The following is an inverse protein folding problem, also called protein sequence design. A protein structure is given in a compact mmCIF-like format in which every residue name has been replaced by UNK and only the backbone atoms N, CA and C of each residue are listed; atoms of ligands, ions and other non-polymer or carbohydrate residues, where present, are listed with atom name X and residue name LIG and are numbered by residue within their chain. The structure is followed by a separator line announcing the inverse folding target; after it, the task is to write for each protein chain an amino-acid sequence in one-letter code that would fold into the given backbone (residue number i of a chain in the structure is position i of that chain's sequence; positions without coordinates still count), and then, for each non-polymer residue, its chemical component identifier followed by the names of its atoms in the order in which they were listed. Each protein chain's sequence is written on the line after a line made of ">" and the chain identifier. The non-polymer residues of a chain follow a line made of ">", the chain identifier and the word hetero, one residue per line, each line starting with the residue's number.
data_IF_961478651994
#
_entry.id   IF_961478651994
#
_cell.length_a   1.000
_cell.length_b   1.000
_cell.length_c   1.000
_cell.angle_alpha   90.00
_cell.angle_beta   90.00
_cell.angle_gamma   90.00
#
_symmetry.space_group_name_H-M   'P 1'
#
loop_
_entity.id
_entity.type
_entity.pdbx_description
1 polymer ?
#
# COMPACT_ATOMS: atom_id res chain seq x y z
N UNK A 1 33.47 -3.82 -1.67
CA UNK A 1 32.58 -4.31 -2.87
C UNK A 1 31.38 -5.22 -2.46
N UNK A 2 30.85 -4.77 -1.94
CA UNK A 2 29.18 -5.67 -1.45
C UNK A 2 28.48 -4.29 -1.41
N UNK A 3 27.90 -3.39 -1.69
CA UNK A 3 26.44 -2.82 -1.53
C UNK A 3 25.90 -2.81 -3.24
N UNK A 4 26.12 -3.92 -3.88
CA UNK A 4 25.32 -3.64 -5.23
C UNK A 4 24.75 -4.92 -5.39
N UNK A 5 24.30 -5.51 -4.22
CA UNK A 5 23.37 -7.23 -3.80
C UNK A 5 22.21 -6.54 -3.26
N UNK A 6 21.86 -5.51 -2.41
CA UNK A 6 20.74 -5.92 -1.87
C UNK A 6 19.65 -4.26 -2.57
N UNK A 7 20.76 -3.59 -3.37
CA UNK A 7 20.23 -2.22 -4.39
C UNK A 7 19.15 -3.53 -5.50
N UNK A 8 19.58 -3.79 -5.83
CA UNK A 8 19.29 -4.71 -7.02
C UNK A 8 17.51 -5.66 -6.63
N UNK A 9 18.03 -6.19 -5.67
CA UNK A 9 16.45 -7.19 -4.88
C UNK A 9 15.39 -6.30 -4.34
N UNK A 10 15.82 -5.30 -4.27
CA UNK A 10 14.72 -4.01 -3.50
C UNK A 10 14.12 -3.62 -5.05
N UNK A 11 14.88 -3.00 -6.52
CA UNK A 11 13.97 -2.93 -7.35
C UNK A 11 13.40 -4.04 -8.27
N UNK A 12 13.72 -5.37 -8.25
CA UNK A 12 12.96 -6.81 -8.53
C UNK A 12 11.71 -7.01 -7.29
N UNK A 13 12.04 -6.48 -6.03
CA UNK A 13 10.63 -6.58 -5.83
C UNK A 13 9.29 -5.34 -5.57
N UNK A 14 9.76 -4.56 -6.39
CA UNK A 14 8.93 -3.61 -6.46
C UNK A 14 8.10 -4.20 -8.47
N UNK A 15 9.06 -4.49 -9.10
CA UNK A 15 8.36 -5.33 -10.21
C UNK A 15 7.33 -6.25 -9.99
N UNK A 16 7.93 -7.05 -9.19
CA UNK A 16 7.27 -8.30 -8.55
C UNK A 16 5.78 -8.52 -8.23
N UNK A 17 5.84 -7.08 -7.42
CA UNK A 17 4.46 -6.99 -6.54
C UNK A 17 2.82 -6.95 -7.70
N UNK A 18 2.95 -6.26 -8.94
CA UNK A 18 1.84 -6.45 -9.14
C UNK A 18 0.94 -7.84 -10.20
N UNK A 19 2.13 -8.44 -10.50
CA UNK A 19 1.74 -10.14 -10.75
C UNK A 19 1.60 -11.02 -9.51
N UNK A 20 1.89 -10.78 -8.26
CA UNK A 20 1.73 -11.51 -7.58
C UNK A 20 0.58 -11.39 -6.84
N UNK A 21 0.72 -9.98 -6.33
CA UNK A 21 -0.72 -9.36 -5.66
C UNK A 21 -2.47 -10.04 -6.66
N UNK A 22 -2.03 -9.86 -8.34
CA UNK A 22 -2.99 -10.52 -8.93
C UNK A 22 -3.35 -12.08 -9.03
N UNK A 23 -1.92 -12.42 -8.58
CA UNK A 23 -1.82 -14.12 -8.34
C UNK A 23 -2.40 -14.49 -7.02
N UNK A 24 -2.33 -13.76 -6.01
CA UNK A 24 -2.63 -13.73 -4.66
C UNK A 24 -4.24 -13.94 -4.39
N UNK A 25 -4.87 -12.73 -5.44
CA UNK A 25 -6.22 -12.36 -5.52
C UNK A 25 -7.33 -13.65 -6.06
N UNK A 26 -6.21 -14.52 -7.63
CA UNK A 26 -6.81 -15.64 -8.11
C UNK A 26 -6.42 -16.71 -6.88
N UNK A 27 -5.98 -16.93 -5.73
CA UNK A 27 -5.83 -17.94 -5.32
C UNK A 27 -6.59 -17.28 -3.53
N UNK A 28 -6.77 -16.40 -3.07
CA UNK A 28 -7.55 -15.87 -2.03
C UNK A 28 -8.87 -16.54 -1.68
N UNK A 29 -9.00 -16.79 -0.34
CA UNK A 29 -10.54 -17.36 -0.35
C UNK A 29 -11.56 -16.63 -0.44
N UNK A 30 -12.36 -17.24 -0.75
CA UNK A 30 -13.59 -16.71 -1.33
C UNK A 30 -13.71 -17.11 -3.01
N UNK A 31 -12.48 -17.33 -3.87
CA UNK A 31 -12.04 -17.55 -5.20
C UNK A 31 -12.65 -18.70 -4.93
N UNK A 32 -13.32 -19.53 -6.26
CA UNK A 32 -13.29 -20.42 -6.89
C UNK A 32 -12.31 -21.33 -7.01
N UNK A 33 -10.72 -20.90 -7.16
CA UNK A 33 -9.53 -21.57 -7.52
C UNK A 33 -9.35 -22.04 -6.02
N UNK A 34 -9.16 -21.21 -5.17
CA UNK A 34 -8.68 -21.44 -3.76
C UNK A 34 -10.27 -22.48 -3.37
N UNK A 35 -11.04 -22.43 -3.37
CA UNK A 35 -11.71 -23.86 -3.16
C UNK A 35 -11.91 -24.82 -3.52
N UNK A 36 -10.84 -25.49 -4.91
CA UNK A 36 -10.92 -25.67 -5.23
C UNK A 36 -8.95 -26.88 -5.07
N UNK A 37 -8.32 -25.33 -5.24
CA UNK A 37 -7.48 -25.90 -4.16
C UNK A 37 -7.42 -26.81 -2.90
N UNK A 38 -8.37 -26.15 -1.97
CA UNK A 38 -8.57 -26.35 -0.53
C UNK A 38 -9.48 -27.76 -0.65
N UNK A 39 -10.10 -28.31 -1.64
CA UNK A 39 -10.75 -29.36 -1.76
C UNK A 39 -9.04 -30.82 -1.91
N UNK A 40 -8.06 -30.16 -2.92
CA UNK A 40 -6.90 -31.11 -3.01
C UNK A 40 -6.38 -31.01 -1.56
N UNK A 41 -5.88 -30.17 -1.06
CA UNK A 41 -5.23 -30.06 -0.02
C UNK A 41 -5.44 -31.43 1.15
N UNK A 42 -7.08 -30.80 1.36
CA UNK A 42 -8.07 -31.39 2.68
C UNK A 42 -7.86 -33.19 1.83
N UNK A 43 -7.88 -33.29 0.70
CA UNK A 43 -7.63 -34.94 -0.11
C UNK A 43 -6.51 -35.31 0.49
N UNK A 44 -5.39 -34.59 0.77
CA UNK A 44 -4.41 -35.15 0.46
C UNK A 44 -3.41 -35.48 -0.73
N UNK A 45 -3.82 -34.78 -1.32
CA UNK A 45 -3.31 -34.66 -2.37
C UNK A 45 -2.51 -34.43 -3.55
N UNK A 46 -1.61 -34.45 -4.44
CA UNK A 46 -0.38 -33.25 -4.83
C UNK A 46 -1.10 -33.00 -6.39
N UNK A 47 -1.07 -31.50 -6.62
CA UNK A 47 -1.33 -31.09 -7.74
C UNK A 47 -0.11 -30.15 -8.90
N UNK A 48 -0.09 -30.46 -9.69
CA UNK A 48 0.41 -29.21 -10.55
C UNK A 48 -0.36 -28.55 -11.60
N UNK A 49 -0.60 -26.89 -11.41
CA UNK A 49 -1.73 -26.48 -11.80
C UNK A 49 -0.83 -25.15 -12.84
N UNK A 50 -0.86 -25.00 -14.06
CA UNK A 50 -0.38 -23.89 -14.70
C UNK A 50 -1.43 -22.90 -15.69
N UNK A 51 -1.08 -21.95 -15.31
CA UNK A 51 -2.36 -20.84 -15.90
C UNK A 51 -2.12 -19.68 -16.70
N UNK A 52 -2.74 -20.29 -17.62
CA UNK A 52 -1.70 -19.25 -18.62
C UNK A 52 -2.53 -19.33 -20.05
N UNK A 53 -2.02 -18.77 -21.07
CA UNK A 53 -2.53 -18.80 -22.49
C UNK A 53 -2.11 -20.44 -23.00
N UNK A 54 -3.04 -21.17 -23.52
CA UNK A 54 -2.77 -22.55 -24.46
C UNK A 54 -1.97 -22.15 -25.21
N UNK A 55 -2.14 -21.68 -26.24
CA UNK A 55 -0.86 -21.54 -27.61
C UNK A 55 0.78 -20.96 -26.85
N UNK A 56 0.26 -20.04 -25.85
CA UNK A 56 1.85 -19.71 -25.44
C UNK A 56 2.56 -21.11 -24.29
N UNK A 57 1.79 -21.97 -24.08
CA UNK A 57 1.87 -23.62 -23.42
C UNK A 57 2.05 -24.79 -23.70
N UNK A 58 1.53 -24.64 -24.83
CA UNK A 58 1.26 -26.15 -25.72
C UNK A 58 2.37 -26.76 -26.04
N UNK A 59 3.63 -26.17 -26.18
CA UNK A 59 4.94 -26.51 -27.21
C UNK A 59 5.86 -27.07 -25.63
N UNK A 60 4.85 -26.91 -24.54
CA UNK A 60 5.50 -27.48 -23.32
C UNK A 60 4.91 -28.78 -22.97
N UNK A 61 3.84 -29.16 -23.73
CA UNK A 61 2.53 -30.19 -23.36
C UNK A 61 3.48 -31.47 -23.64
N UNK A 62 4.08 -32.82 -23.00
CA UNK A 62 3.50 -34.17 -23.47
C UNK A 62 3.21 -34.60 -23.08
N UNK A 63 1.99 -35.42 -23.44
CA UNK A 63 0.83 -36.05 -23.46
C UNK A 63 -0.30 -35.55 -23.02
N UNK A 64 -1.46 -36.06 -22.16
CA UNK A 64 -2.88 -35.28 -21.62
C UNK A 64 -3.47 -35.48 -22.52
N UNK A 65 -4.78 -34.71 -22.05
CA UNK A 65 -6.15 -35.31 -22.20
C UNK A 65 -6.84 -33.62 -22.67
N UNK A 66 -7.06 -33.46 -23.76
CA UNK A 66 -7.38 -31.76 -23.90
C UNK A 66 -9.09 -32.07 -23.26
N UNK A 67 -9.65 -31.28 -22.51
CA UNK A 67 -10.87 -31.51 -21.43
C UNK A 67 -11.71 -29.87 -22.05
N UNK A 68 -10.96 -28.98 -22.21
CA UNK A 68 -11.59 -27.87 -22.76
C UNK A 68 -13.08 -27.59 -22.13
N UNK A 69 -13.33 -27.49 -21.08
CA UNK A 69 -14.68 -27.48 -20.04
C UNK A 69 -14.72 -26.03 -19.34
N UNK A 70 -15.35 -24.95 -18.75
CA UNK A 70 -16.36 -24.55 -17.77
C UNK A 70 -15.79 -24.91 -16.36
N UNK A 71 -14.73 -24.14 -15.43
CA UNK A 71 -14.05 -24.76 -14.13
C UNK A 71 -15.26 -24.87 -13.15
N UNK A 72 -14.85 -25.93 -12.85
CA UNK A 72 -15.58 -25.79 -11.54
C UNK A 72 -14.42 -26.53 -10.10
N UNK A 73 -14.48 -26.39 -8.92
CA UNK A 73 -13.93 -26.40 -7.82
C UNK A 73 -13.78 -28.10 -8.04
N UNK A 74 -15.03 -28.43 -7.87
CA UNK A 74 -15.06 -30.56 -7.88
C UNK A 74 -13.99 -30.85 -8.85
N UNK A 75 -14.50 -30.54 -10.09
CA UNK A 75 -14.13 -30.56 -11.39
C UNK A 75 -12.10 -30.48 -11.31
N UNK A 76 -11.55 -29.35 -10.67
CA UNK A 76 -10.20 -29.32 -10.89
C UNK A 76 -9.79 -30.80 -9.55
N UNK A 77 -10.89 -30.33 -8.59
CA UNK A 77 -10.21 -31.99 -7.93
C UNK A 77 -10.78 -32.84 -8.05
N UNK A 78 -11.27 -33.34 -9.17
CA UNK A 78 -11.38 -34.92 -9.73
C UNK A 78 -9.96 -34.73 -10.59
N UNK A 79 -9.75 -33.88 -11.33
CA UNK A 79 -8.85 -34.13 -12.01
C UNK A 79 -7.10 -34.04 -11.53
N UNK A 80 -7.10 -33.53 -10.16
CA UNK A 80 -6.19 -33.36 -9.63
C UNK A 80 -5.56 -34.94 -9.19
N UNK A 81 -6.86 -35.65 -8.59
CA UNK A 81 -6.27 -37.33 -8.56
C UNK A 81 -5.40 -37.93 -9.86
N UNK A 82 -5.30 -37.47 -10.96
CA UNK A 82 -4.49 -37.96 -12.07
C UNK A 82 -3.25 -37.48 -11.97
N UNK A 83 -1.94 -38.22 -12.15
CA UNK A 83 -0.98 -37.88 -12.71
C UNK A 83 -0.99 -36.68 -13.33
N UNK A 84 0.78 -36.03 -13.36
CA UNK A 84 0.83 -34.73 -14.46
C UNK A 84 0.22 -33.22 -14.12
N UNK A 85 -0.02 -32.53 -14.70
CA UNK A 85 -0.36 -31.04 -14.54
C UNK A 85 -1.95 -31.15 -14.73
N UNK A 86 -2.45 -29.98 -14.72
CA UNK A 86 -3.58 -29.51 -14.98
C UNK A 86 -3.68 -27.88 -15.55
N UNK A 87 -3.90 -27.66 -16.81
CA UNK A 87 -3.51 -26.35 -17.49
C UNK A 87 -5.07 -25.67 -17.29
N UNK A 88 -5.02 -24.62 -17.01
CA UNK A 88 -6.15 -23.59 -17.11
C UNK A 88 -6.08 -22.40 -17.91
N UNK A 89 -7.03 -21.88 -18.51
CA UNK A 89 -7.38 -20.56 -19.06
C UNK A 89 -6.47 -19.46 -18.59
N UNK A 90 -5.81 -18.29 -18.70
CA UNK A 90 -5.20 -17.49 -18.64
C UNK A 90 -6.14 -16.49 -16.94
N UNK A 91 -7.45 -16.70 -17.28
CA UNK A 91 -8.41 -16.10 -16.34
C UNK A 91 -9.02 -17.61 -15.21
N UNK A 92 -8.15 -18.35 -15.60
CA UNK A 92 -9.02 -19.40 -14.07
C UNK A 92 -10.67 -20.18 -14.86
N UNK A 93 -10.80 -19.82 -15.82
CA UNK A 93 -12.60 -19.45 -16.16
C UNK A 93 -12.85 -20.81 -16.77
N UNK A 94 -11.79 -21.50 -17.31
CA UNK A 94 -11.76 -23.30 -17.84
C UNK A 94 -10.88 -24.28 -17.93
N UNK A 95 -10.88 -25.16 -17.69
CA UNK A 95 -9.78 -26.16 -17.83
C UNK A 95 -9.49 -26.72 -18.81
N UNK A 96 -8.13 -26.36 -19.68
CA UNK A 96 -8.22 -26.63 -21.24
C UNK A 96 -7.47 -28.30 -20.96
N UNK A 97 -6.73 -28.52 -20.52
CA UNK A 97 -5.76 -29.68 -20.31
C UNK A 97 -5.98 -30.55 -18.94
N UNK A 98 -6.06 -31.88 -18.86
CA UNK A 98 -5.32 -32.68 -17.74
C UNK A 98 -3.75 -33.54 -17.96
N UNK A 99 -3.57 -34.34 -17.13
CA UNK A 99 -2.34 -35.38 -17.56
C UNK A 99 -1.34 -35.17 -18.13
N UNK A 100 -1.22 -33.75 -17.98
CA UNK A 100 -0.35 -33.00 -19.02
C UNK A 100 1.39 -33.22 -18.24
N UNK A 101 2.20 -33.91 -19.21
CA UNK A 101 3.60 -33.91 -18.58
C UNK A 101 3.92 -32.41 -19.30
N UNK A 102 4.63 -31.57 -18.49
CA UNK A 102 5.09 -30.57 -18.78
C UNK A 102 6.27 -30.66 -18.99
N UNK A 103 7.13 -30.08 -20.06
CA UNK A 103 8.62 -30.53 -20.07
C UNK A 103 9.38 -28.85 -20.58
N UNK A 104 9.69 -28.61 -19.67
CA UNK A 104 10.17 -27.26 -19.67
C UNK A 104 11.92 -27.29 -20.09
N UNK A 105 12.65 -26.15 -19.99
CA UNK A 105 14.10 -26.53 -20.94
C UNK A 105 14.64 -26.47 -19.57
N UNK A 106 15.35 -27.93 -19.82
CA UNK A 106 16.34 -28.35 -18.93
C UNK A 106 17.24 -27.60 -17.97
N UNK A 107 18.10 -26.67 -18.82
CA UNK A 107 18.88 -25.77 -18.49
C UNK A 107 18.65 -24.66 -17.81
N UNK A 108 17.01 -24.08 -17.46
CA UNK A 108 17.18 -23.30 -16.61
C UNK A 108 17.22 -23.92 -15.32
N UNK A 109 18.29 -23.21 -14.70
CA UNK A 109 18.52 -23.00 -13.29
C UNK A 109 16.88 -23.17 -12.10
N UNK A 110 17.30 -23.90 -11.41
CA UNK A 110 16.06 -24.49 -10.45
C UNK A 110 16.93 -24.66 -8.99
N UNK A 111 16.26 -23.71 -7.72
CA UNK A 111 16.50 -23.82 -6.61
C UNK A 111 16.33 -25.21 -5.91
N UNK A 112 14.93 -25.46 -6.47
CA UNK A 112 13.95 -26.72 -5.82
C UNK A 112 14.41 -27.80 -5.76
N UNK A 113 14.01 -28.71 -4.88
CA UNK A 113 14.60 -30.08 -3.97
C UNK A 113 13.48 -31.26 -4.98
N UNK A 114 12.03 -30.88 -5.11
CA UNK A 114 11.66 -31.58 -5.77
C UNK A 114 11.17 -31.68 -7.26
N UNK A 115 10.92 -32.81 -8.06
CA UNK A 115 10.04 -32.76 -9.84
C UNK A 115 9.33 -31.49 -9.91
N UNK A 116 8.18 -31.73 -8.78
CA UNK A 116 7.01 -31.09 -9.55
C UNK A 116 7.84 -29.23 -9.12
N UNK A 117 8.13 -29.00 -8.28
CA UNK A 117 8.64 -27.65 -7.48
C UNK A 117 9.37 -27.13 -8.67
N UNK A 118 10.44 -27.92 -9.34
CA UNK A 118 11.39 -27.69 -10.18
C UNK A 118 11.06 -27.50 -11.23
N UNK A 119 9.96 -28.17 -11.97
CA UNK A 119 8.56 -28.06 -13.11
C UNK A 119 8.07 -26.74 -13.24
N UNK A 120 7.67 -26.48 -11.94
CA UNK A 120 6.66 -25.03 -11.83
C UNK A 120 7.41 -23.84 -11.59
N UNK A 121 8.77 -24.35 -11.32
CA UNK A 121 9.81 -22.73 -11.13
C UNK A 121 10.36 -22.20 -12.94
N UNK A 122 10.89 -23.41 -13.83
CA UNK A 122 11.27 -24.03 -14.78
C UNK A 122 9.94 -22.98 -15.98
N UNK A 123 8.74 -23.74 -15.48
CA UNK A 123 7.77 -23.43 -16.30
C UNK A 123 7.49 -21.52 -16.53
N UNK A 124 7.17 -21.29 -15.04
CA UNK A 124 7.32 -19.98 -14.65
C UNK A 124 8.26 -19.15 -15.15
N UNK A 125 9.44 -19.14 -14.65
CA UNK A 125 10.34 -18.82 -15.96
C UNK A 125 10.73 -18.62 -17.02
N UNK A 126 10.31 -19.66 -17.74
CA UNK A 126 10.48 -19.52 -19.22
C UNK A 126 9.26 -19.25 -19.78
N UNK A 127 7.69 -19.36 -19.70
CA UNK A 127 6.73 -18.27 -20.11
C UNK A 127 6.11 -17.47 -19.19
N UNK A 128 6.26 -16.87 -18.23
CA UNK A 128 5.77 -15.96 -17.30
C UNK A 128 4.58 -16.90 -16.49
N UNK A 129 4.02 -17.49 -17.39
CA UNK A 129 2.46 -18.38 -16.70
C UNK A 129 2.52 -18.16 -15.10
N UNK A 130 1.69 -18.23 -14.68
CA UNK A 130 1.43 -18.44 -12.86
C UNK A 130 1.08 -19.91 -12.84
N UNK A 131 2.39 -20.94 -11.78
CA UNK A 131 2.36 -21.85 -11.81
C UNK A 131 2.05 -22.34 -10.51
N UNK A 132 1.25 -23.25 -10.25
CA UNK A 132 0.81 -23.79 -8.62
C UNK A 132 0.96 -25.26 -8.31
N UNK A 133 1.97 -25.32 -7.29
CA UNK A 133 2.63 -26.33 -7.13
C UNK A 133 1.89 -27.02 -5.75
N UNK A 134 1.05 -27.92 -5.59
CA UNK A 134 0.52 -28.49 -3.99
C UNK A 134 1.07 -29.54 -3.58
N UNK A 135 1.79 -29.69 -2.31
CA UNK A 135 2.42 -30.58 -2.01
C UNK A 135 1.68 -31.30 -1.00
N UNK A 136 1.80 -32.80 -1.65
CA UNK A 136 1.15 -33.40 -0.95
C UNK A 136 1.57 -34.38 0.20
N UNK A 137 2.36 -34.50 0.63
CA UNK A 137 3.23 -34.38 1.97
C UNK A 137 3.25 -33.23 2.84
N UNK A 138 3.47 -32.32 2.74
CA UNK A 138 3.88 -30.94 3.53
C UNK A 138 2.54 -29.84 4.07
N UNK A 139 1.27 -30.73 3.03
CA UNK A 139 0.04 -29.42 3.27
C UNK A 139 0.17 -27.96 2.50
N UNK A 140 1.25 -27.75 1.61
CA UNK A 140 1.82 -26.35 1.20
C UNK A 140 1.51 -26.17 -0.33
N UNK A 141 0.76 -25.33 -0.40
CA UNK A 141 0.84 -24.90 -1.51
C UNK A 141 1.84 -23.50 -2.01
N UNK A 142 2.39 -23.58 -3.13
CA UNK A 142 3.36 -22.64 -3.45
C UNK A 142 3.08 -22.18 -4.71
N UNK A 143 2.76 -20.83 -4.82
CA UNK A 143 2.70 -20.16 -6.34
C UNK A 143 4.03 -19.62 -6.92
N UNK A 144 4.38 -19.77 -7.95
CA UNK A 144 5.57 -19.81 -8.97
C UNK A 144 4.91 -18.44 -10.05
N UNK A 145 5.74 -17.33 -9.97
CA UNK A 145 4.92 -16.07 -10.38
C UNK A 145 6.83 -15.42 -11.20
N UNK A 146 6.95 -15.78 -12.22
CA UNK A 146 8.42 -14.80 -12.81
C UNK A 146 9.68 -15.44 -12.28
N UNK A 147 9.04 -16.83 -12.08
CA UNK A 147 10.45 -17.48 -11.02
C UNK A 147 10.60 -17.04 -9.48
N UNK A 148 9.88 -16.11 -9.62
CA UNK A 148 9.92 -16.36 -7.56
C UNK A 148 8.90 -17.34 -6.93
N UNK A 149 9.17 -17.79 -5.99
CA UNK A 149 8.80 -18.66 -5.40
C UNK A 149 7.54 -17.84 -4.13
N UNK A 150 6.13 -18.13 -3.93
CA UNK A 150 5.43 -17.61 -2.95
C UNK A 150 4.77 -18.88 -2.11
N UNK A 151 5.00 -18.98 -1.02
CA UNK A 151 4.21 -19.97 -0.09
C UNK A 151 2.80 -19.62 0.52
N UNK A 152 1.93 -19.94 -0.04
CA UNK A 152 0.60 -19.60 0.67
C UNK A 152 0.68 -19.90 2.25
N UNK A 153 0.10 -19.04 3.09
CA UNK A 153 0.41 -19.28 4.52
C UNK A 153 -1.42 -19.65 5.16
N UNK A 154 -1.07 -20.52 5.74
CA UNK A 154 -2.66 -20.87 6.75
C UNK A 154 -3.43 -19.49 6.78
N UNK A 155 -4.79 -19.34 6.77
CA UNK A 155 -5.54 -18.30 7.21
C UNK A 155 -5.60 -17.78 8.44
N UNK A 156 -5.55 -18.82 9.45
CA UNK A 156 -5.53 -18.54 10.50
C UNK A 156 -4.06 -17.47 11.20
N UNK A 157 -2.70 -17.66 10.16
CA UNK A 157 -1.45 -16.68 10.06
C UNK A 157 -1.50 -15.49 9.57
N UNK A 158 -1.93 -15.58 8.70
CA UNK A 158 -2.29 -14.42 7.52
C UNK A 158 -3.55 -13.18 9.15
N UNK A 159 -4.38 -14.19 9.09
CA UNK A 159 -5.62 -13.21 10.10
C UNK A 159 -4.68 -12.38 11.60
N UNK A 160 -3.69 -13.61 11.99
CA UNK A 160 -2.91 -13.18 13.23
C UNK A 160 -1.88 -11.95 12.72
N UNK A 161 -1.05 -11.78 11.95
CA UNK A 161 -0.09 -10.50 11.11
C UNK A 161 -1.27 -9.51 10.98
N UNK A 162 -2.18 -9.72 10.05
CA UNK A 162 -3.27 -8.54 10.32
C UNK A 162 -3.51 -7.78 11.08
N UNK A 163 -4.21 -8.70 12.14
CA UNK A 163 -4.34 -7.90 13.49
C UNK A 163 -3.24 -7.99 14.03
N UNK A 164 -2.15 -8.03 13.94
CA UNK A 164 -1.07 -7.51 14.89
C UNK A 164 -0.32 -6.24 13.87
N UNK A 165 -0.87 -6.30 12.44
CA UNK A 165 -0.36 -4.77 12.28
C UNK A 165 -1.38 -4.14 12.07
N UNK A 166 -3.05 -4.35 12.09
CA UNK A 166 -3.86 -3.16 12.57
C UNK A 166 -3.59 -2.68 13.81
N UNK A 167 -3.24 -3.79 15.13
CA UNK A 167 -3.31 -2.58 16.31
C UNK A 167 -1.61 -2.27 16.58
N UNK A 168 -0.70 -2.10 15.86
CA UNK A 168 0.70 -1.44 15.62
C UNK A 168 -0.03 0.13 14.77
N UNK A 169 -0.46 0.21 13.45
CA UNK A 169 -1.39 1.13 13.41
C UNK A 169 -2.19 2.40 13.80
N UNK A 170 -3.21 1.75 14.74
CA UNK A 170 -3.87 2.26 15.85
C UNK A 170 -3.02 3.15 16.36
N UNK A 171 -1.24 2.40 17.40
CA UNK A 171 -0.77 2.81 17.50
C UNK A 171 0.06 4.31 17.13
N UNK A 172 0.41 3.81 15.52
CA UNK A 172 1.17 5.20 15.03
C UNK A 172 0.18 6.17 15.02
N UNK A 173 -1.07 5.81 14.75
CA UNK A 173 -2.30 7.03 14.58
C UNK A 173 -2.63 7.76 15.62
N UNK A 174 -2.84 6.80 16.73
CA UNK A 174 -3.01 7.49 18.13
C UNK A 174 -1.87 8.88 18.46
N UNK A 175 -0.25 7.95 17.93
CA UNK A 175 1.22 9.10 17.91
C UNK A 175 0.63 10.10 17.06
N UNK A 176 0.81 9.89 15.90
CA UNK A 176 0.16 10.88 14.78
C UNK A 176 -0.30 12.01 15.22
N UNK A 177 -1.87 11.53 15.68
CA UNK A 177 -2.98 12.78 16.32
C UNK A 177 -1.79 13.69 17.43
N UNK A 178 -1.49 12.99 18.54
CA UNK A 178 -0.82 13.94 19.59
C UNK A 178 0.16 14.50 19.14
N UNK A 179 1.03 14.28 18.06
CA UNK A 179 1.98 15.39 17.51
C UNK A 179 1.56 16.46 16.86
N UNK A 180 0.55 15.99 15.75
CA UNK A 180 -0.25 16.82 14.65
C UNK A 180 -1.00 17.80 15.37
N UNK A 181 -1.19 17.43 16.88
CA UNK A 181 -2.21 18.43 17.76
C UNK A 181 -1.09 19.33 18.49
N UNK A 182 -0.09 18.77 18.70
CA UNK A 182 1.46 20.02 19.35
C UNK A 182 1.30 20.80 17.96
N UNK A 183 1.92 20.43 16.83
CA UNK A 183 2.59 20.99 16.05
C UNK A 183 1.34 22.53 15.03
N UNK A 184 -0.24 21.50 15.53
CA UNK A 184 -1.07 22.64 15.16
C UNK A 184 -1.24 23.90 16.56
N UNK A 185 -1.21 23.79 17.64
CA UNK A 185 -1.29 24.58 18.78
C UNK A 185 0.45 25.64 18.25
N UNK A 186 1.40 24.77 17.88
CA UNK A 186 2.70 25.91 17.88
C UNK A 186 2.70 26.58 16.30
N UNK A 187 1.74 26.25 15.59
CA UNK A 187 1.47 26.71 14.40
C UNK A 187 0.84 28.45 14.19
N UNK A 188 -0.35 27.50 15.78
CA UNK A 188 -1.26 29.61 15.72
C UNK A 188 -0.26 30.37 17.09
N UNK A 189 0.81 30.03 17.12
CA UNK A 189 1.68 30.71 18.30
C UNK A 189 2.83 31.40 17.50
N UNK A 190 2.88 30.79 16.60
CA UNK A 190 4.45 30.97 15.65
C UNK A 190 5.43 30.74 15.65
N UNK A 191 5.44 29.70 16.66
CA UNK A 191 6.33 29.34 17.19
C UNK A 191 6.83 27.69 16.71
N UNK A 192 6.57 27.19 15.33
CA UNK A 192 6.56 25.65 14.94
C UNK A 192 8.13 26.05 14.24
N UNK A 193 8.59 24.97 14.78
CA UNK A 193 9.81 24.76 13.81
C UNK A 193 9.89 23.50 12.68
N UNK A 194 11.11 23.33 11.72
CA UNK A 194 11.20 22.32 11.12
C UNK A 194 11.14 21.08 11.65
N UNK A 195 11.84 20.56 13.10
CA UNK A 195 11.71 19.85 13.94
C UNK A 195 9.70 18.56 14.02
N UNK A 196 9.69 20.60 14.41
CA UNK A 196 8.35 19.27 14.56
C UNK A 196 7.23 19.53 13.29
N UNK A 197 7.34 20.14 12.20
CA UNK A 197 6.72 19.56 10.96
C UNK A 197 7.22 18.53 10.79
N UNK A 198 8.87 17.99 10.41
CA UNK A 198 9.64 16.49 10.26
C UNK A 198 9.00 15.41 10.76
N UNK A 199 8.63 15.60 12.34
CA UNK A 199 7.94 14.61 13.11
C UNK A 199 6.85 14.06 12.70
N UNK A 200 5.74 15.20 12.09
CA UNK A 200 4.33 15.02 11.97
C UNK A 200 4.61 14.21 10.79
N UNK A 201 5.02 14.67 9.76
CA UNK A 201 5.80 14.05 8.46
C UNK A 201 5.90 12.52 8.40
N UNK A 202 6.73 12.53 9.57
CA UNK A 202 7.38 10.80 9.66
C UNK A 202 6.19 9.90 10.03
N UNK A 203 5.81 10.63 11.11
CA UNK A 203 4.76 9.90 11.36
C UNK A 203 3.37 9.75 10.44
N UNK A 204 3.25 10.18 10.24
CA UNK A 204 2.22 10.11 8.93
C UNK A 204 2.63 9.14 7.75
N UNK A 205 3.76 9.01 7.38
CA UNK A 205 4.38 7.92 6.57
C UNK A 205 4.93 6.85 6.69
N UNK A 206 5.26 6.59 8.17
CA UNK A 206 4.78 5.14 9.15
C UNK A 206 3.48 4.84 9.26
N UNK A 207 2.31 5.68 9.41
CA UNK A 207 1.00 4.95 8.90
C UNK A 207 0.56 4.60 7.35
N UNK A 208 1.03 5.31 6.93
CA UNK A 208 0.61 5.09 5.14
C UNK A 208 1.31 3.81 4.99
N UNK A 209 2.28 3.53 5.31
CA UNK A 209 3.26 2.50 5.45
C UNK A 209 2.39 1.31 5.86
N UNK A 210 2.09 1.17 7.34
CA UNK A 210 1.33 -0.02 7.61
C UNK A 210 0.38 -0.33 6.92
N UNK A 211 -0.38 0.69 6.90
CA UNK A 211 -1.87 0.61 6.03
C UNK A 211 -1.36 -0.42 4.47
N UNK A 212 -0.51 -0.05 3.79
CA UNK A 212 0.05 -0.77 2.54
C UNK A 212 0.56 -2.01 2.96
N UNK A 213 1.11 -2.48 4.27
CA UNK A 213 1.23 -3.66 4.46
C UNK A 213 -0.17 -4.63 5.40
N UNK A 214 -1.32 -3.94 5.21
CA UNK A 214 -2.26 -4.79 5.49
C UNK A 214 -2.88 -4.70 4.57
N UNK A 215 -3.13 -3.74 3.64
CA UNK A 215 -3.75 -4.25 2.20
C UNK A 215 -3.18 -4.89 1.34
N UNK A 216 -2.33 -5.51 1.85
CA UNK A 216 -1.25 -7.25 1.43
C UNK A 216 -2.01 -8.48 1.66
N UNK A 217 -2.28 -8.23 3.23
CA UNK A 217 -2.64 -9.35 4.15
C UNK A 217 -4.67 -8.99 3.29
N UNK A 218 -4.69 -8.33 3.18
CA UNK A 218 -6.55 -8.14 3.17
C UNK A 218 -6.34 -9.00 1.63
N UNK A 219 -5.31 -8.64 1.17
CA UNK A 219 -5.21 -9.24 -1.03
C UNK A 219 -5.57 -11.15 -0.25
N UNK A 220 -4.69 -11.46 0.77
CA UNK A 220 -4.15 -12.46 0.60
C UNK A 220 -5.30 -13.48 1.12
N UNK A 221 -5.97 -12.75 2.02
CA UNK A 221 -7.48 -12.86 2.79
C UNK A 221 -8.33 -12.80 1.92
N UNK A 222 -8.68 -12.39 0.87
CA UNK A 222 -9.61 -12.28 0.23
C UNK A 222 -11.23 -11.74 1.32
N UNK A 223 -11.93 -12.93 0.83
CA UNK A 223 -13.16 -13.04 2.07
C UNK A 223 -12.77 -13.09 3.49
N UNK A 224 -12.02 -13.70 3.88
CA UNK A 224 -12.02 -13.85 5.09
C UNK A 224 -11.16 -12.69 5.89
N UNK A 225 -10.83 -11.31 4.87
CA UNK A 225 -10.23 -9.73 5.13
C UNK A 225 -11.21 -8.88 5.47
N UNK A 226 -12.40 -8.78 5.14
CA UNK A 226 -13.54 -7.92 5.54
C UNK A 226 -13.52 -7.47 6.12
N UNK A 227 -13.61 -8.01 7.66
CA UNK A 227 -13.41 -7.08 8.79
C UNK A 227 -12.36 -6.40 9.09
N UNK A 228 -10.96 -6.99 8.21
CA UNK A 228 -9.61 -6.14 8.47
C UNK A 228 -9.96 -4.50 7.81
N UNK A 229 -10.01 -4.64 6.54
CA UNK A 229 -10.41 -4.22 5.72
C UNK A 229 -11.53 -2.92 6.07
N UNK A 230 -12.12 -3.09 6.88
CA UNK A 230 -13.45 -1.94 7.69
C UNK A 230 -12.52 -1.22 8.13
N UNK A 231 -11.67 -2.27 9.46
CA UNK A 231 -11.18 -1.38 10.25
C UNK A 231 -9.99 -0.70 9.88
N UNK A 232 -9.35 -0.99 8.89
CA UNK A 232 -8.32 -0.14 7.70
C UNK A 232 -9.15 0.87 7.21
N UNK A 233 -9.56 1.49 6.71
CA UNK A 233 -10.61 2.21 6.29
C UNK A 233 -11.07 3.04 7.04
N UNK A 234 -11.34 2.67 8.14
CA UNK A 234 -12.17 3.71 9.28
C UNK A 234 -10.99 4.43 9.88
N UNK A 235 -9.60 3.68 9.84
CA UNK A 235 -8.55 4.32 11.03
C UNK A 235 -7.50 5.10 9.81
N UNK A 236 -8.24 4.86 8.89
CA UNK A 236 -6.89 5.75 7.50
C UNK A 236 -7.58 7.33 7.07
N UNK A 237 -9.13 7.28 7.37
CA UNK A 237 -10.02 8.64 7.03
C UNK A 237 -9.14 9.55 7.47
N UNK A 238 -8.87 9.99 6.39
CA UNK A 238 -8.54 11.68 6.58
C UNK A 238 -7.07 11.83 6.23
N UNK A 239 -6.33 10.53 6.55
CA UNK A 239 -5.01 10.15 7.02
C UNK A 239 -3.87 11.39 5.82
N UNK A 240 -4.59 10.16 4.93
CA UNK A 240 -3.36 11.35 3.03
C UNK A 240 -4.01 12.90 2.65
N UNK A 241 -5.21 12.91 3.28
CA UNK A 241 -4.87 14.08 3.16
C UNK A 241 -4.51 15.02 4.01
N UNK A 242 -4.28 14.62 5.29
CA UNK A 242 -3.71 15.36 6.17
C UNK A 242 -1.75 15.60 6.03
N UNK A 243 -1.31 14.64 5.58
CA UNK A 243 0.21 14.07 5.20
C UNK A 243 -0.17 14.86 3.53
N UNK A 244 -0.61 15.24 2.72
CA UNK A 244 -1.03 16.03 1.48
C UNK A 244 -0.70 17.58 2.02
N UNK A 245 -1.56 18.25 2.91
CA UNK A 245 -1.31 19.18 3.41
C UNK A 245 -0.45 19.22 4.13
N UNK A 246 -0.09 18.68 4.67
CA UNK A 246 1.46 19.17 5.87
C UNK A 246 2.23 19.31 5.04
N UNK A 247 2.63 18.18 3.86
CA UNK A 247 3.70 18.64 2.80
C UNK A 247 3.03 19.79 1.89
N UNK A 248 1.98 20.27 1.59
CA UNK A 248 1.97 21.31 0.74
C UNK A 248 1.93 22.92 2.14
N UNK A 249 2.04 22.73 2.90
CA UNK A 249 2.34 23.92 3.74
C UNK A 249 3.94 23.90 4.21
N UNK A 250 4.84 23.12 3.96
CA UNK A 250 6.24 23.14 4.32
C UNK A 250 6.88 23.07 3.39
N UNK A 251 6.58 22.41 2.00
CA UNK A 251 7.55 21.97 0.96
C UNK A 251 8.42 23.14 0.36
N UNK A 252 9.55 23.52 0.09
CA UNK A 252 10.11 24.88 -0.25
C UNK A 252 9.99 25.63 -1.73
N UNK A 253 9.64 24.67 -2.43
CA UNK A 253 9.55 24.83 -3.45
C UNK A 253 7.72 24.37 -3.91
N UNK A 254 6.85 25.53 -4.21
CA UNK A 254 5.13 25.56 -4.53
C UNK A 254 4.66 25.11 -5.28
N UNK A 255 5.82 23.92 -6.55
CA UNK A 255 5.39 23.77 -7.91
C UNK A 255 4.44 22.66 -6.97
N UNK A 256 3.46 22.52 -8.25
CA UNK A 256 2.54 21.17 -7.90
C UNK A 256 4.02 19.65 -8.77
N UNK A 257 4.38 19.56 -9.46
CA UNK A 257 5.44 19.35 -9.90
C UNK A 257 6.33 18.89 -9.18
N UNK A 258 7.05 19.44 -8.03
CA UNK A 258 7.38 19.17 -6.55
C UNK A 258 6.57 18.48 -5.72
N UNK A 259 5.65 19.22 -5.49
CA UNK A 259 4.59 18.22 -4.43
C UNK A 259 4.73 16.48 -4.95
N UNK A 260 3.97 16.82 -6.35
CA UNK A 260 4.14 14.88 -6.62
C UNK A 260 5.56 14.44 -6.73
N UNK A 261 6.31 14.99 -6.58
CA UNK A 261 7.89 14.39 -6.65
C UNK A 261 8.08 13.64 -5.36
N UNK A 262 8.04 14.86 -4.63
CA UNK A 262 7.92 14.69 -2.89
C UNK A 262 7.32 13.57 -2.41
N UNK A 263 5.87 13.61 -2.83
CA UNK A 263 4.62 12.84 -2.37
C UNK A 263 5.29 11.02 -2.52
N UNK A 264 6.02 10.66 -4.34
CA UNK A 264 6.65 9.70 -5.20
C UNK A 264 7.49 9.00 -4.17
N UNK A 265 8.21 10.04 -3.90
CA UNK A 265 10.05 9.83 -3.33
C UNK A 265 9.74 9.41 -1.89
N UNK A 266 8.59 10.09 -0.93
CA UNK A 266 8.16 9.99 0.07
C UNK A 266 8.07 8.32 0.70
N UNK A 267 7.49 8.01 -0.31
CA UNK A 267 6.70 6.86 -0.31
C UNK A 267 7.22 5.51 -0.91
N UNK A 268 8.53 5.96 -1.52
CA UNK A 268 9.83 5.07 -1.63
C UNK A 268 11.11 5.10 -1.13
N UNK A 269 11.12 6.00 0.04
CA UNK A 269 12.25 6.18 1.10
C UNK A 269 12.41 4.78 1.65
N UNK A 270 13.77 4.83 1.98
CA UNK A 270 14.03 3.14 2.50
C UNK A 270 13.65 3.65 4.40
N UNK A 271 13.18 2.70 5.32
CA UNK A 271 13.30 3.00 6.50
C UNK A 271 13.98 3.49 7.46
N UNK A 272 15.33 3.34 7.09
CA UNK A 272 16.35 3.81 7.90
C UNK A 272 16.63 5.56 7.25
N UNK A 273 16.34 6.07 6.24
CA UNK A 273 16.31 7.28 5.66
C UNK A 273 15.20 7.91 6.37
N UNK A 274 13.89 7.13 6.26
CA UNK A 274 12.86 8.25 6.96
C UNK A 274 13.12 8.28 8.33
N UNK A 275 13.60 7.61 9.12
CA UNK A 275 14.54 7.94 10.44
C UNK A 275 15.33 9.27 10.39
N UNK A 276 15.87 9.40 9.33
CA UNK A 276 17.02 10.67 9.25
C UNK A 276 15.94 11.86 9.15
N UNK A 277 15.75 13.19 9.80
CA UNK A 277 15.71 14.34 9.59
C UNK A 277 16.14 14.93 9.00
N UNK A 278 17.66 14.92 8.87
CA UNK A 278 18.39 15.91 7.52
C UNK A 278 17.77 14.95 5.97
N UNK A 279 17.41 14.01 5.96
CA UNK A 279 16.96 13.74 4.99
C UNK A 279 15.66 13.94 4.53
N UNK A 280 14.87 14.04 5.50
CA UNK A 280 13.70 14.30 5.42
C UNK A 280 13.58 16.14 4.92
N UNK A 281 14.16 16.36 5.55
CA UNK A 281 14.47 18.39 5.27
C UNK A 281 14.87 18.38 4.12
N UNK A 282 16.02 17.57 3.22
CA UNK A 282 16.33 17.63 2.07
C UNK A 282 14.98 17.04 1.14
N UNK A 283 14.39 16.53 1.32
CA UNK A 283 13.25 15.97 0.75
C UNK A 283 12.28 16.92 0.79
N UNK A 284 11.91 17.89 1.39
CA UNK A 284 11.56 19.05 1.44
C UNK A 284 12.01 20.30 0.88
N UNK A 285 13.01 20.26 0.69
CA UNK A 285 14.07 20.76 -0.25
C UNK A 285 14.59 22.17 0.29
N UNK A 286 14.71 21.28 1.63
CA UNK A 286 15.87 21.93 2.83
C UNK A 286 17.57 21.61 2.88
N UNK A 287 18.25 22.64 3.22
CA UNK A 287 19.48 21.91 3.37
C UNK A 287 19.79 20.66 4.50
N UNK A 288 20.60 19.46 4.21
CA UNK A 288 20.29 18.43 5.16
C UNK A 288 20.99 18.76 6.09
N UNK A 289 22.02 19.48 6.33
CA UNK A 289 22.56 19.88 7.96
C UNK A 289 22.02 20.86 8.51
N UNK A 290 20.79 21.17 7.90
CA UNK A 290 20.23 22.46 8.69
C UNK A 290 19.84 22.24 10.29
N UNK A 291 20.00 22.97 10.99
CA UNK A 291 19.57 22.80 12.24
C UNK A 291 18.06 23.00 12.57
N UNK A 292 17.57 21.47 12.54
CA UNK A 292 16.14 21.09 12.21
C UNK A 292 15.25 22.10 13.52
N UNK A 293 15.97 21.90 14.48
CA UNK A 293 15.34 22.21 16.05
C UNK A 293 15.18 23.61 16.24
N UNK A 294 16.13 24.76 15.53
CA UNK A 294 16.12 26.18 15.66
C UNK A 294 15.78 26.69 14.43
N UNK A 295 15.04 26.05 13.60
CA UNK A 295 14.53 26.20 12.07
C UNK A 295 13.41 27.00 12.29
N UNK A 296 12.95 28.10 12.49
CA UNK A 296 11.38 28.46 11.89
C UNK A 296 10.91 28.28 11.01
N UNK A 297 9.97 27.88 11.24
CA UNK A 297 8.57 27.47 9.72
C UNK A 297 7.14 28.03 9.96
N UNK A 298 6.82 29.14 8.85
CA UNK A 298 5.65 29.16 8.93
C UNK A 298 4.81 28.34 8.10
N UNK A 299 3.36 27.69 8.62
CA UNK A 299 2.54 27.20 7.40
C UNK A 299 2.11 28.06 6.53
N UNK A 300 1.57 27.28 5.28
CA UNK A 300 0.68 28.11 4.15
C UNK A 300 -0.71 28.81 4.41
N UNK A 301 -1.15 27.77 5.06
CA UNK A 301 -2.32 27.42 5.80
C UNK A 301 -3.42 26.47 5.51
N UNK A 302 -2.81 25.65 4.52
CA UNK A 302 -3.42 24.45 3.83
C UNK A 302 -3.91 23.10 5.01
N UNK A 303 -3.34 23.01 6.03
CA UNK A 303 -3.86 21.98 7.19
C UNK A 303 -4.82 22.53 7.94
N UNK A 304 -4.89 23.91 8.47
CA UNK A 304 -5.99 24.82 8.77
C UNK A 304 -6.73 24.70 8.65
N UNK A 305 -6.60 25.40 7.06
CA UNK A 305 -8.24 25.29 6.25
C UNK A 305 -8.97 24.20 5.87
N UNK A 306 -7.68 23.37 5.55
CA UNK A 306 -8.75 21.64 5.45
C UNK A 306 -9.54 21.13 6.26
N UNK A 307 -8.92 21.33 7.75
CA UNK A 307 -9.71 21.16 9.11
C UNK A 307 -11.46 21.80 8.68
N UNK A 308 -11.33 22.71 8.24
CA UNK A 308 -12.70 23.66 8.03
C UNK A 308 -13.77 22.84 7.47
N UNK A 309 -14.90 22.25 7.97
CA UNK A 309 -15.96 21.91 7.42
C UNK A 309 -16.86 22.33 6.56
N UNK A 310 -16.77 21.56 5.28
CA UNK A 310 -17.20 21.74 3.88
C UNK A 310 -16.80 23.15 3.05
N UNK A 311 -15.32 22.90 3.68
CA UNK A 311 -14.11 24.23 2.55
C UNK A 311 -13.98 23.34 1.55
N UNK A 312 -14.50 23.96 -0.12
CA UNK A 312 -13.47 23.44 -0.69
C UNK A 312 -11.89 23.43 -0.91
N UNK A 313 -11.67 22.20 -1.86
CA UNK A 313 -9.90 22.32 -2.01
C UNK A 313 -9.77 23.66 -2.80
N UNK A 314 -10.19 23.65 -4.24
CA UNK A 314 -10.25 25.12 -5.12
C UNK A 314 -10.27 26.87 -4.00
N UNK A 315 -11.15 26.41 -3.19
CA UNK A 315 -10.98 27.54 -2.33
C UNK A 315 -10.43 27.70 -1.42
N UNK A 316 -9.12 26.35 -0.68
CA UNK A 316 -8.01 26.43 0.34
C UNK A 316 -7.07 27.25 -0.97
N UNK A 317 -6.95 26.86 -2.06
CA UNK A 317 -5.89 26.90 -3.08
C UNK A 317 -6.06 28.33 -3.06
N UNK A 318 -7.18 29.09 -3.36
CA UNK A 318 -7.48 30.38 -3.80
C UNK A 318 -6.89 31.17 -2.42
N UNK A 319 -7.22 31.27 -1.30
CA UNK A 319 -7.10 31.16 0.05
C UNK A 319 -5.40 31.58 -0.10
N UNK A 320 -4.51 30.55 0.34
CA UNK A 320 -3.44 30.51 0.04
C UNK A 320 -2.44 31.13 -0.74
N UNK A 321 -2.73 31.14 -2.13
CA UNK A 321 -2.10 31.73 -3.04
C UNK A 321 -2.40 33.46 -2.92
N UNK A 322 -3.74 34.08 -1.70
CA UNK A 322 -3.82 35.66 -2.30
C UNK A 322 -2.77 35.98 -0.96
N UNK A 323 -3.41 34.74 -0.02
CA UNK A 323 -2.28 35.00 1.48
C UNK A 323 -0.89 34.11 1.75
N UNK A 324 0.20 35.08 2.01
CA UNK A 324 1.17 34.75 2.01
C UNK A 324 1.59 33.42 3.03
N UNK A 325 0.64 33.67 4.13
CA UNK A 325 0.63 32.64 5.40
C UNK A 325 -0.21 32.62 6.03
N UNK A 326 -0.47 31.14 6.90
CA UNK A 326 -1.59 31.13 8.43
C UNK A 326 -1.55 32.76 9.13
N UNK A 327 -0.27 33.18 9.25
CA UNK A 327 -0.29 34.26 9.66
C UNK A 327 -1.08 35.53 9.50
N UNK A 328 -1.27 35.81 8.15
CA UNK A 328 -1.72 36.86 7.45
C UNK A 328 -3.25 36.41 7.20
N UNK A 329 -3.45 35.42 7.23
CA UNK A 329 -4.89 34.76 7.34
C UNK A 329 -5.59 34.79 8.48
N UNK A 330 -4.92 34.46 9.42
CA UNK A 330 -5.26 35.15 10.46
C UNK A 330 -5.68 36.14 11.44
N UNK A 331 -4.95 37.10 11.09
CA UNK A 331 -4.61 38.61 10.70
C UNK A 331 -5.82 39.49 9.86
N UNK A 332 -6.43 38.37 8.95
CA UNK A 332 -7.41 39.28 7.81
C UNK A 332 -8.95 39.39 8.38
N UNK A 333 -9.09 40.21 7.47
CA UNK A 333 -11.02 40.92 7.61
C UNK A 333 -12.03 40.07 6.63
N UNK A 334 -13.07 40.39 7.20
CA UNK A 334 -14.34 39.60 6.16
C UNK A 334 -14.04 40.11 5.06
N UNK A 335 -14.11 41.15 5.08
CA UNK A 335 -13.52 41.55 3.81
C UNK A 335 -12.65 41.83 2.53
N UNK A 336 -11.48 41.23 3.51
CA UNK A 336 -10.34 40.70 2.75
C UNK A 336 -10.62 39.28 2.35
N UNK A 337 -11.25 38.71 3.00
CA UNK A 337 -11.63 37.24 2.65
C UNK A 337 -12.64 37.32 1.52
N UNK A 338 -13.52 38.24 1.68
CA UNK A 338 -14.57 38.25 0.34
C UNK A 338 -13.82 38.64 -0.77
N UNK A 339 -12.69 39.35 -1.01
CA UNK A 339 -11.77 39.50 -2.09
C UNK A 339 -11.38 38.08 -3.29
N UNK A 340 -11.41 37.05 -2.23
CA UNK A 340 -10.44 35.93 -2.55
C UNK A 340 -12.06 35.27 -4.11
N UNK A 341 -11.39 34.69 -4.50
CA UNK A 341 -12.27 34.07 -5.81
C UNK A 341 -13.17 32.91 -4.97
N UNK A 342 -14.12 32.57 -5.16
CA UNK A 342 -14.58 31.74 -4.71
C UNK A 342 -15.14 31.78 -3.28
N UNK A 343 -14.50 33.05 -2.32
CA UNK A 343 -15.10 33.23 -1.21
C UNK A 343 -16.46 34.83 -1.42
N UNK A 344 -17.23 34.22 -0.60
CA UNK A 344 -18.50 35.11 -0.67
C UNK A 344 -18.32 35.33 1.04
N UNK A 345 -19.46 36.36 1.23
CA UNK A 345 -19.52 37.40 2.48
C UNK A 345 -19.88 35.59 3.44
N UNK A 346 -20.80 34.96 3.73
CA UNK A 346 -21.23 33.51 4.36
C UNK A 346 -20.09 32.70 3.91
N UNK A 347 -19.26 32.40 3.56
CA UNK A 347 -18.14 31.86 3.25
C UNK A 347 -17.37 32.45 4.04
N UNK A 348 -16.58 33.74 4.04
CA UNK A 348 -15.62 34.75 4.80
C UNK A 348 -15.70 34.22 6.06
N UNK A 349 -17.16 34.36 6.79
CA UNK A 349 -17.46 34.27 8.05
C UNK A 349 -17.32 32.97 8.35
N UNK A 350 -17.61 31.98 8.34
CA UNK A 350 -17.79 30.45 7.91
C UNK A 350 -16.00 30.36 8.20
N UNK A 351 -15.37 30.64 7.33
CA UNK A 351 -13.92 30.68 7.58
C UNK A 351 -13.59 31.52 8.86
N UNK A 352 -13.26 32.36 9.06
CA UNK A 352 -12.98 32.85 9.86
C UNK A 352 -13.49 32.61 11.23
N UNK A 353 -15.04 31.98 11.85
CA UNK A 353 -15.16 30.93 12.61
C UNK A 353 -14.89 30.07 12.82
N UNK A 354 -14.34 29.23 12.09
CA UNK A 354 -13.74 28.51 11.67
C UNK A 354 -12.51 28.26 12.40
N UNK A 355 -11.79 29.37 11.71
CA UNK A 355 -10.36 29.46 12.55
C UNK A 355 -10.52 29.87 13.70
N UNK A 356 -11.18 30.36 14.42
CA UNK A 356 -11.28 30.80 15.81
C UNK A 356 -11.47 29.56 16.93
N UNK A 357 -12.59 28.80 16.31
CA UNK A 357 -13.08 27.59 16.95
C UNK A 357 -11.91 26.78 17.04
N UNK A 358 -10.72 26.25 16.34
CA UNK A 358 -9.78 25.91 16.05
C UNK A 358 -9.39 26.07 16.99
N UNK A 359 -8.94 27.53 17.12
CA UNK A 359 -7.98 27.95 18.03
C UNK A 359 -8.12 27.79 19.51
N UNK A 360 -9.41 28.09 19.30
CA UNK A 360 -9.79 27.78 21.01
C UNK A 360 -9.96 26.15 21.68
N UNK A 361 -10.24 25.33 20.40
CA UNK A 361 -10.29 23.93 20.87
C UNK A 361 -8.62 23.36 21.15
N UNK A 362 -7.79 24.05 20.37
CA UNK A 362 -6.44 23.71 21.03
C UNK A 362 -5.93 23.87 22.30
N UNK A 363 -6.57 25.14 22.58
CA UNK A 363 -6.20 25.93 23.98
C UNK A 363 -6.67 25.01 24.89
N UNK A 364 -8.04 24.54 25.24
CA UNK A 364 -8.42 23.19 25.82
C UNK A 364 -7.81 22.33 25.77
N UNK A 365 -7.02 21.59 24.76
CA UNK A 365 -6.88 20.23 24.74
C UNK A 365 -4.95 20.12 24.88
N UNK A 366 -5.07 21.47 25.75
CA UNK A 366 -3.76 21.64 26.21
C UNK A 366 -4.10 21.54 27.59
N UNK A 367 -4.81 21.94 28.55
CA UNK A 367 -5.23 22.11 29.77
C UNK A 367 -5.85 20.29 29.99
N UNK A 368 -6.19 19.80 29.04
CA UNK A 368 -6.59 18.62 29.64
C UNK A 368 -5.41 17.50 29.53
N UNK A 369 -4.42 17.52 28.66
CA UNK A 369 -3.29 17.09 28.56
C UNK A 369 -1.45 17.22 29.28
N UNK A 370 -1.93 18.32 30.20
CA UNK A 370 -1.07 18.37 31.57
C UNK A 370 -1.78 17.69 32.68
#
# INVERSE_FOLDING_TARGET
>A
MQHAGDEVADLDQHRKEPRLVKALEMVAPGSALREGIDHILAARTGALICIGDNDDLSFLYSGGIKIDVDYTPALLYQLAKMDGAIILSSNSTKICWANVQLMPDPTILSLETGTRHRTAERVSKQTGALVIAISQRRDVVSLYVDGGKYMLEEIPVVLAKANQALATLEKYRTRLEQVSTRLTALEFEGGATLHDVLTVLQRAELVTRMAVEIERYIVELGTEGRLIEMQLEETMIGAAGDKAALVHDYLADHSEEAFALVIDQLARLPHEDLLDFGRLAELLGYDRKLNTLDHPVSPRGYRILGRIPRLPKLVIQAIVREFAGLDEILASTDGELETVDGVGDMRAKDIREGLRRLQEINLVDRYLQT
#
